data_IF_246900727980
#
_entry.id   IF_246900727980
#
_cell.length_a   1.000
_cell.length_b   1.000
_cell.length_c   1.000
_cell.angle_alpha   90.00
_cell.angle_beta   90.00
_cell.angle_gamma   90.00
#
_symmetry.space_group_name_H-M   'P 1'
#
loop_
_entity.id
_entity.type
_entity.pdbx_description
1 polymer ?
#
# COMPACT_ATOMS: atom_id res chain seq x y z
N UNK A 1 -3.17 16.30 5.68
CA UNK A 1 -3.50 14.65 5.61
C UNK A 1 -2.59 13.79 4.62
N UNK A 2 -2.90 12.49 4.78
CA UNK A 2 -2.03 11.75 4.02
C UNK A 2 -2.96 10.23 3.42
N UNK A 3 -3.08 10.35 1.82
CA UNK A 3 -3.34 8.96 1.37
C UNK A 3 -2.17 7.75 0.90
N UNK A 4 -2.74 7.00 2.09
CA UNK A 4 -1.78 5.33 1.44
C UNK A 4 -2.37 5.21 0.21
N UNK A 5 -1.32 5.10 -0.65
CA UNK A 5 -1.66 4.25 -1.89
C UNK A 5 -1.15 2.83 -2.07
N UNK A 6 -1.82 1.83 -2.44
CA UNK A 6 -1.26 0.48 -2.37
C UNK A 6 -0.99 0.01 -3.79
N UNK A 7 0.01 0.22 -4.98
CA UNK A 7 0.07 -0.71 -5.84
C UNK A 7 0.12 -1.92 -6.11
N UNK A 8 -0.86 -2.61 -6.24
CA UNK A 8 -1.18 -4.14 -6.32
C UNK A 8 -1.76 -4.88 -7.13
N UNK A 9 -0.85 -3.99 -8.43
CA UNK A 9 -0.64 -4.97 -9.56
C UNK A 9 0.37 -5.90 -10.22
N UNK A 10 0.41 -6.13 -11.79
CA UNK A 10 1.37 -6.97 -11.90
C UNK A 10 1.18 -8.33 -11.79
N UNK A 11 1.44 -9.86 -12.61
CA UNK A 11 0.81 -10.69 -12.93
C UNK A 11 1.94 -11.63 -11.98
N UNK A 12 3.13 -11.22 -11.14
CA UNK A 12 3.50 -11.64 -10.52
C UNK A 12 4.56 -12.93 -10.99
N UNK A 13 4.46 -13.68 -11.65
CA UNK A 13 4.88 -14.92 -12.76
C UNK A 13 6.87 -15.21 -11.98
N UNK A 14 6.93 -14.11 -11.95
CA UNK A 14 8.86 -14.97 -11.57
C UNK A 14 8.87 -15.49 -11.01
N UNK A 15 7.67 -16.08 -10.03
CA UNK A 15 7.80 -16.76 -8.62
C UNK A 15 6.92 -18.38 -9.00
N UNK A 16 7.00 -18.33 -10.28
CA UNK A 16 6.35 -19.92 -10.49
C UNK A 16 7.34 -20.84 -9.88
N UNK A 17 6.66 -22.19 -9.25
CA UNK A 17 5.34 -22.32 -9.32
C UNK A 17 4.69 -21.65 -8.34
N UNK A 18 5.36 -21.00 -7.49
CA UNK A 18 4.24 -20.49 -5.67
C UNK A 18 3.44 -19.03 -7.00
N UNK A 19 3.91 -18.36 -7.68
CA UNK A 19 3.21 -17.46 -7.98
C UNK A 19 1.88 -18.25 -9.20
N UNK A 20 1.39 -17.31 -9.65
CA UNK A 20 0.71 -17.86 -10.84
C UNK A 20 -0.64 -17.12 -11.49
N UNK A 21 -0.72 -16.60 -12.21
CA UNK A 21 -2.01 -15.43 -12.90
C UNK A 21 -3.42 -15.28 -11.80
N UNK A 22 -3.68 -16.42 -11.30
CA UNK A 22 -5.19 -15.93 -10.34
C UNK A 22 -4.50 -16.06 -9.23
N UNK A 23 -2.91 -16.15 -8.82
CA UNK A 23 -2.18 -15.43 -7.50
C UNK A 23 -1.14 -15.26 -7.41
N UNK A 24 -0.99 -13.73 -8.21
CA UNK A 24 0.14 -12.83 -7.64
C UNK A 24 0.99 -12.99 -6.83
N UNK A 25 2.16 -12.79 -6.37
CA UNK A 25 3.31 -12.84 -5.87
C UNK A 25 3.01 -11.74 -4.77
N UNK A 26 2.00 -10.77 -5.03
CA UNK A 26 1.87 -9.89 -3.50
C UNK A 26 1.00 -10.38 -2.59
N UNK A 27 0.18 -11.45 -2.82
CA UNK A 27 -0.89 -12.41 -2.30
C UNK A 27 -0.42 -13.08 -1.60
N UNK A 28 0.88 -14.26 -1.99
CA UNK A 28 1.56 -14.77 -1.01
C UNK A 28 2.12 -14.50 0.31
N UNK A 29 2.23 -15.68 1.07
CA UNK A 29 2.82 -15.63 2.39
C UNK A 29 4.29 -16.30 2.14
N UNK A 30 4.87 -15.43 2.20
CA UNK A 30 6.56 -15.90 1.69
C UNK A 30 7.31 -15.96 3.15
N UNK A 31 7.03 -15.11 4.09
CA UNK A 31 7.15 -15.10 5.73
C UNK A 31 6.71 -14.62 6.53
N UNK A 32 6.53 -15.47 7.78
CA UNK A 32 5.41 -14.98 8.88
C UNK A 32 3.70 -15.98 8.42
N UNK A 33 3.00 -15.33 8.84
CA UNK A 33 1.66 -15.84 8.60
C UNK A 33 1.06 -14.32 7.56
N UNK A 34 1.08 -13.83 7.10
CA UNK A 34 0.68 -12.64 6.45
C UNK A 34 1.44 -12.42 5.14
N UNK A 35 0.45 -12.11 3.97
CA UNK A 35 1.16 -12.01 2.67
C UNK A 35 1.21 -11.06 2.57
N UNK A 36 2.59 -10.67 1.53
CA UNK A 36 3.66 -9.55 1.23
C UNK A 36 2.14 -7.77 1.04
N UNK A 37 1.08 -7.98 0.28
CA UNK A 37 -0.04 -7.30 0.46
C UNK A 37 -0.68 -6.75 2.05
N UNK A 38 -0.95 -7.66 2.39
CA UNK A 38 -1.44 -7.90 4.09
C UNK A 38 -0.43 -7.06 4.82
N UNK A 39 1.14 -7.23 4.78
CA UNK A 39 2.53 -6.77 5.00
C UNK A 39 2.62 -5.08 4.66
N UNK A 40 1.85 -4.67 3.63
CA UNK A 40 1.89 -3.35 3.22
C UNK A 40 0.75 -2.48 3.60
N UNK A 41 -0.31 -2.83 3.83
CA UNK A 41 -1.31 -2.11 4.49
C UNK A 41 -1.07 -2.46 5.90
N UNK A 42 -0.61 -2.97 6.57
CA UNK A 42 -0.17 -2.95 8.39
C UNK A 42 0.99 -2.07 8.29
N UNK A 43 1.78 -1.91 7.53
CA UNK A 43 3.53 -1.22 7.53
C UNK A 43 2.78 0.19 7.13
N UNK A 44 1.60 0.46 6.21
CA UNK A 44 1.62 2.24 6.32
C UNK A 44 0.48 2.46 7.89
N UNK A 45 -0.16 1.42 8.33
CA UNK A 45 -1.21 1.93 9.28
C UNK A 45 -0.52 2.33 10.72
N UNK A 46 1.00 1.66 10.24
CA UNK A 46 2.01 1.88 11.53
C UNK A 46 2.60 3.60 11.45
N UNK A 47 2.18 3.96 10.37
CA UNK A 47 2.42 5.88 10.35
C UNK A 47 2.16 6.91 11.27
N UNK A 48 2.36 6.52 12.31
CA UNK A 48 1.50 7.19 13.15
C UNK A 48 2.34 8.45 13.98
N UNK A 49 2.22 9.88 13.37
CA UNK A 49 2.41 10.46 14.05
C UNK A 49 1.74 11.58 14.30
N UNK A 50 1.91 12.80 15.56
CA UNK A 50 0.29 13.82 15.85
C UNK A 50 0.66 15.03 14.92
N UNK A 51 1.21 14.81 13.78
CA UNK A 51 0.93 16.29 12.41
C UNK A 51 0.87 15.21 11.53
N UNK A 52 0.84 13.87 11.21
CA UNK A 52 -0.26 12.77 10.02
C UNK A 52 -1.41 12.30 10.25
N UNK A 53 -2.19 13.00 9.68
CA UNK A 53 -3.50 12.11 9.73
C UNK A 53 -3.60 11.55 8.25
N UNK A 54 -3.86 10.33 8.71
CA UNK A 54 -4.13 8.84 7.59
C UNK A 54 -5.38 8.94 7.34
N UNK A 55 -6.04 8.67 6.10
CA UNK A 55 -6.64 8.55 5.27
C UNK A 55 -6.83 7.22 5.35
N UNK A 56 -8.20 6.62 4.92
CA UNK A 56 -7.99 4.62 4.31
C UNK A 56 -7.56 4.60 3.27
N UNK A 57 -6.41 3.46 3.38
CA UNK A 57 -5.98 2.88 1.89
C UNK A 57 -6.39 3.04 0.56
N UNK A 58 -6.09 3.28 0.02
CA UNK A 58 -6.67 3.33 -1.52
C UNK A 58 -5.56 2.00 -2.20
N UNK A 59 -6.44 1.08 -2.60
CA UNK A 59 -5.39 -0.11 -2.85
C UNK A 59 -6.04 -0.32 -4.69
N UNK A 60 -5.06 -0.36 -5.08
CA UNK A 60 -5.12 -0.48 -6.85
C UNK A 60 -4.68 -1.42 -7.65
N UNK A 61 -5.70 -2.45 -7.67
CA UNK A 61 -5.53 -3.83 -8.08
C UNK A 61 -5.98 -4.39 -9.33
N UNK A 62 -5.75 -5.15 -10.11
CA UNK A 62 -6.76 -5.66 -11.25
C UNK A 62 -8.21 -5.97 -11.33
N UNK A 63 -9.19 -5.75 -11.82
CA UNK A 63 -10.78 -6.96 -11.65
C UNK A 63 -10.15 -8.08 -10.97
N UNK A 64 -9.60 -8.94 -12.14
CA UNK A 64 -9.76 -10.07 -11.72
C UNK A 64 -9.11 -10.68 -10.32
N UNK A 65 -8.46 -9.60 -9.29
CA UNK A 65 -7.97 -9.85 -7.86
C UNK A 65 -9.12 -9.38 -7.14
N UNK A 66 -9.70 -8.72 -7.44
CA UNK A 66 -10.59 -7.77 -6.66
C UNK A 66 -10.69 -8.37 -5.32
N UNK A 67 -11.42 -9.66 -5.60
CA UNK A 67 -11.75 -10.84 -4.33
C UNK A 67 -10.68 -11.25 -3.77
N UNK A 68 -9.82 -11.59 -4.00
CA UNK A 68 -8.36 -12.14 -3.49
C UNK A 68 -7.93 -10.39 -2.18
N UNK A 69 -7.85 -9.31 -3.06
CA UNK A 69 -7.64 -7.99 -2.16
C UNK A 69 -8.45 -7.86 -0.94
N UNK A 70 -9.65 -8.27 -1.14
CA UNK A 70 -10.64 -7.52 -0.22
C UNK A 70 -10.60 -8.65 0.92
N UNK A 71 -10.70 -9.99 0.44
CA UNK A 71 -10.59 -11.39 1.46
C UNK A 71 -9.40 -11.10 2.72
N UNK A 72 -8.21 -10.94 2.02
CA UNK A 72 -7.10 -10.67 2.43
C UNK A 72 -6.90 -9.62 3.38
N UNK A 73 -7.58 -8.47 3.07
CA UNK A 73 -7.61 -7.30 3.64
C UNK A 73 -8.49 -7.45 4.92
N UNK A 74 -9.76 -8.21 4.68
CA UNK A 74 -10.84 -8.57 5.61
C UNK A 74 -10.04 -9.48 6.90
N UNK A 75 -9.05 -10.17 6.38
CA UNK A 75 -8.34 -11.27 7.24
C UNK A 75 -7.89 -10.50 8.23
N UNK A 76 -7.29 -9.42 7.48
CA UNK A 76 -6.16 -8.70 8.84
C UNK A 76 -7.18 -7.43 9.84
N UNK A 77 -8.17 -7.33 9.45
CA UNK A 77 -9.84 -6.53 10.34
C UNK A 77 -9.34 -7.54 11.52
N UNK A 78 -9.75 -8.70 11.28
CA UNK A 78 -10.95 -9.93 11.92
C UNK A 78 -9.65 -10.38 13.17
N UNK A 79 -8.35 -10.37 12.60
CA UNK A 79 -6.79 -10.79 13.60
C UNK A 79 -6.81 -9.56 14.58
N UNK A 80 -7.14 -8.72 14.49
CA UNK A 80 -7.09 -7.05 15.30
C UNK A 80 -5.31 -7.00 15.33
N UNK A 81 -4.68 -7.12 14.14
CA UNK A 81 -3.53 -6.44 13.65
C UNK A 81 -3.65 -5.27 13.74
N UNK A 82 -4.73 -5.25 13.45
CA UNK A 82 -5.08 -3.15 13.25
C UNK A 82 -6.31 -2.43 14.68
N UNK A 83 -5.31 -2.13 15.11
CA UNK A 83 -6.07 -1.65 16.59
C UNK A 83 -7.19 -0.47 15.95
N UNK A 84 -8.27 -1.05 15.57
CA UNK A 84 -9.19 -0.23 15.84
C UNK A 84 -9.65 1.05 16.64
N UNK A 85 -9.02 1.09 17.62
CA UNK A 85 -9.26 1.67 18.33
C UNK A 85 -8.84 3.69 18.36
N UNK A 86 -8.37 3.78 17.40
CA UNK A 86 -7.63 5.52 16.64
C UNK A 86 -8.33 5.39 15.61
N UNK A 87 -9.23 4.75 14.84
CA UNK A 87 -10.35 5.34 13.65
C UNK A 87 -11.44 4.91 13.73
N UNK A 88 -12.04 6.07 13.02
CA UNK A 88 -13.91 5.51 13.36
C UNK A 88 -13.88 4.40 11.84
N UNK A 89 -15.02 3.48 12.82
CA UNK A 89 -14.71 2.20 11.66
C UNK A 89 -15.24 2.31 9.72
N UNK A 90 -15.16 3.55 9.83
CA UNK A 90 -15.72 4.16 8.35
C UNK A 90 -13.97 3.74 7.48
N UNK A 91 -13.13 4.69 8.26
CA UNK A 91 -11.76 5.21 8.18
C UNK A 91 -10.90 3.92 8.31
N UNK A 92 -11.45 2.73 8.78
CA UNK A 92 -9.92 2.00 8.51
C UNK A 92 -10.74 0.91 7.12
N UNK A 93 -12.07 0.97 6.83
CA UNK A 93 -11.92 0.14 5.50
C UNK A 93 -10.92 0.39 3.98
N UNK A 94 -10.47 -0.24 3.70
CA UNK A 94 -9.16 0.36 2.20
C UNK A 94 -10.15 -0.07 1.60
N UNK A 95 -10.20 1.68 0.56
CA UNK A 95 -11.14 1.80 -0.61
C UNK A 95 -10.07 0.68 -1.87
N UNK A 96 -10.78 0.47 -2.81
CA UNK A 96 -10.21 -0.03 -4.18
C UNK A 96 -10.68 0.79 -5.34
N UNK A 97 -9.61 0.83 -5.98
CA UNK A 97 -9.95 1.22 -7.67
C UNK A 97 -9.13 0.12 -8.49
N UNK A 98 -9.99 -0.22 -8.80
CA UNK A 98 -9.96 -2.29 -10.13
C UNK A 98 -9.51 -0.91 -11.35
N UNK A 99 -8.56 -1.71 -11.82
CA UNK A 99 -7.76 -1.63 -13.29
C UNK A 99 -8.25 -2.50 -14.16
N UNK A 100 -9.39 -2.64 -15.48
CA UNK A 100 -9.98 -3.39 -16.20
C UNK A 100 -8.33 -4.17 -16.88
N UNK A 101 -7.50 -3.62 -16.83
CA UNK A 101 -6.25 -3.84 -17.86
C UNK A 101 -5.05 -2.58 -16.91
N UNK A 102 -3.98 -3.90 -16.62
CA UNK A 102 -3.16 -3.21 -15.95
C UNK A 102 -2.15 -2.51 -17.34
N UNK A 103 -1.82 -1.26 -16.81
CA UNK A 103 -1.14 -0.20 -17.35
C UNK A 103 -0.09 0.94 -17.30
N UNK A 104 0.82 -0.31 -16.27
CA UNK A 104 2.28 0.41 -15.44
C UNK A 104 1.71 1.28 -14.60
N UNK A 105 2.60 1.88 -13.63
CA UNK A 105 2.57 2.62 -13.00
C UNK A 105 1.84 3.91 -12.78
N UNK A 106 2.24 4.65 -13.87
CA UNK A 106 1.75 5.85 -14.41
C UNK A 106 0.58 6.15 -14.37
N UNK A 107 -0.42 5.40 -15.04
CA UNK A 107 -1.90 5.29 -15.01
C UNK A 107 -2.85 5.48 -13.28
N UNK A 108 -1.79 4.24 -13.10
CA UNK A 108 -2.63 4.00 -11.74
C UNK A 108 -2.55 5.17 -10.77
N UNK A 109 -1.22 5.95 -10.96
CA UNK A 109 -1.11 7.07 -9.92
C UNK A 109 -1.64 7.80 -10.30
N UNK A 110 -2.39 8.29 -11.35
CA UNK A 110 -2.91 9.04 -12.02
C UNK A 110 -4.85 9.17 -11.38
N UNK A 111 -5.04 8.08 -11.69
CA UNK A 111 -6.00 7.11 -11.25
C UNK A 111 -6.10 7.69 -9.42
N UNK A 112 -5.05 7.25 -8.75
CA UNK A 112 -4.98 7.47 -7.56
C UNK A 112 -4.84 8.97 -6.53
N UNK A 113 -4.17 9.84 -7.96
CA UNK A 113 -4.39 11.23 -7.39
C UNK A 113 -5.82 11.62 -7.80
N UNK A 114 -6.38 11.69 -9.03
CA UNK A 114 -8.04 12.01 -9.06
C UNK A 114 -8.63 11.61 -8.16
N UNK A 115 -8.98 10.57 -7.41
CA UNK A 115 -9.67 9.84 -6.86
C UNK A 115 -9.50 10.47 -5.51
N UNK A 116 -7.98 10.74 -4.77
CA UNK A 116 -7.76 11.10 -3.66
C UNK A 116 -8.23 12.66 -4.00
N UNK A 117 -8.28 13.61 -4.69
CA UNK A 117 -9.17 15.02 -5.20
C UNK A 117 -10.04 15.15 -5.01
N UNK A 118 -11.55 13.90 -5.04
CA UNK A 118 -12.57 13.75 -5.42
C UNK A 118 -13.32 14.53 -4.00
N UNK A 119 -12.22 13.97 -2.79
CA UNK A 119 -12.75 14.60 -1.52
C UNK A 119 -13.03 15.77 -1.18
N UNK A 120 -12.22 16.83 -2.33
CA UNK A 120 -12.37 17.95 -2.21
C UNK A 120 -11.08 18.82 -1.45
N UNK A 121 -9.96 17.92 -0.95
CA UNK A 121 -9.27 18.11 -0.22
C UNK A 121 -7.65 17.35 -1.10
N UNK A 122 -6.57 17.82 -1.03
CA UNK A 122 -5.39 17.90 -1.43
C UNK A 122 -4.33 17.13 -0.89
N UNK A 123 -4.57 15.96 -0.07
CA UNK A 123 -3.86 14.86 0.34
C UNK A 123 -2.55 14.82 -0.36
N UNK A 124 -1.18 14.47 0.89
CA UNK A 124 0.19 13.62 0.18
C UNK A 124 -0.48 12.29 0.12
N UNK A 125 0.22 11.60 -1.31
CA UNK A 125 -0.03 10.34 -1.42
C UNK A 125 1.14 9.64 -0.99
N UNK A 126 1.10 8.64 -0.16
CA UNK A 126 2.27 7.81 0.35
C UNK A 126 1.87 6.49 -0.53
N UNK A 127 2.96 6.51 -1.84
CA UNK A 127 2.41 5.27 -2.98
C UNK A 127 3.74 4.21 -2.69
N UNK A 128 3.00 3.13 -2.68
CA UNK A 128 3.76 1.86 -2.11
C UNK A 128 3.79 0.73 -3.27
N UNK A 129 4.19 -0.28 -3.95
CA UNK A 129 4.11 -1.93 -4.04
C UNK A 129 3.78 -2.76 -2.97
N UNK A 130 2.86 -3.33 -3.21
CA UNK A 130 2.38 -4.29 -2.15
C UNK A 130 3.20 -5.56 -2.35
N UNK A 131 4.35 -6.02 -2.89
CA UNK A 131 5.01 -6.87 -3.25
C UNK A 131 6.74 -6.86 -2.30
N UNK A 132 6.62 -5.86 -2.18
CA UNK A 132 8.04 -5.71 -1.33
C UNK A 132 8.01 -6.09 0.19
N UNK A 133 9.29 -6.83 0.22
CA UNK A 133 9.34 -6.91 2.05
C UNK A 133 10.29 -6.04 2.46
N UNK A 134 9.72 -5.24 4.22
CA UNK A 134 11.08 -4.50 4.45
C UNK A 134 11.23 -5.00 5.65
N UNK A 135 12.67 -5.53 5.91
CA UNK A 135 13.75 -6.17 6.85
C UNK A 135 13.23 -5.51 7.79
N UNK A 136 13.56 -4.17 8.03
CA UNK A 136 13.61 -2.76 9.13
C UNK A 136 12.39 -1.98 8.68
N UNK A 137 11.11 -2.51 9.64
CA UNK A 137 10.28 -1.65 9.71
C UNK A 137 10.71 -0.30 10.37
N UNK A 138 10.77 -0.02 11.41
CA UNK A 138 10.59 1.10 12.22
C UNK A 138 11.96 1.75 11.49
N UNK A 139 13.12 1.71 10.87
CA UNK A 139 13.55 2.53 9.99
C UNK A 139 13.06 3.12 8.66
N UNK A 140 12.28 2.02 7.98
CA UNK A 140 11.33 2.70 6.90
C UNK A 140 10.15 3.41 7.43
N UNK A 141 9.44 3.53 8.72
CA UNK A 141 8.52 4.00 9.29
C UNK A 141 9.23 5.38 9.43
N UNK A 142 10.18 5.64 9.91
CA UNK A 142 10.91 6.97 10.44
C UNK A 142 11.18 7.53 9.23
N UNK A 143 11.67 7.06 7.62
CA UNK A 143 12.24 7.69 6.56
C UNK A 143 10.95 8.17 6.12
N UNK A 144 9.54 7.49 6.08
CA UNK A 144 8.52 7.99 5.29
C UNK A 144 7.99 8.90 6.40
N UNK A 145 7.72 9.10 7.22
CA UNK A 145 7.53 10.66 8.40
C UNK A 145 8.78 11.65 7.61
N UNK A 146 9.56 11.51 7.67
CA UNK A 146 10.62 12.32 6.77
C UNK A 146 10.22 12.59 5.61
N UNK A 147 9.70 11.92 4.73
CA UNK A 147 9.43 12.12 3.93
C UNK A 147 8.24 13.27 3.42
N UNK A 148 6.97 12.45 4.29
CA UNK A 148 5.92 13.14 4.30
C UNK A 148 6.11 14.90 4.83
N UNK A 149 6.87 14.86 5.54
CA UNK A 149 7.10 16.49 6.05
C UNK A 149 7.96 17.19 4.96
N UNK A 150 8.74 16.31 4.00
CA UNK A 150 9.65 17.50 2.91
C UNK A 150 8.52 17.39 1.75
N UNK A 151 7.81 16.26 1.35
CA UNK A 151 6.49 16.35 0.60
C UNK A 151 5.43 17.55 1.14
N UNK A 152 5.05 18.10 2.12
CA UNK A 152 4.52 18.66 2.76
C UNK A 152 4.93 20.23 2.08
N UNK A 153 5.94 20.56 1.48
CA UNK A 153 6.64 21.74 0.72
C UNK A 153 6.64 21.27 -0.29
N UNK A 154 5.41 21.20 -1.35
CA UNK A 154 5.21 20.86 -2.54
C UNK A 154 6.65 20.23 -3.18
N UNK A 155 7.40 18.97 -2.75
CA UNK A 155 8.32 18.53 -3.48
C UNK A 155 7.60 16.86 -3.85
N UNK A 156 8.54 16.39 -4.54
CA UNK A 156 7.74 14.50 -5.11
C UNK A 156 9.14 14.24 -4.25
N UNK A 157 9.09 13.37 -3.34
CA UNK A 157 10.11 12.63 -2.22
C UNK A 157 10.06 11.39 -2.90
N UNK A 158 11.64 10.41 -3.25
CA UNK A 158 11.42 8.98 -3.74
C UNK A 158 12.16 8.20 -2.72
N UNK A 159 11.74 7.56 -1.92
CA UNK A 159 12.67 6.23 -1.38
C UNK A 159 13.68 5.85 -1.96
N UNK A 160 15.05 5.56 -1.79
CA UNK A 160 15.84 4.75 -2.70
C UNK A 160 16.52 3.77 -1.21
N UNK A 161 16.78 2.96 -1.85
CA UNK A 161 17.08 1.38 -1.01
C UNK A 161 18.67 1.43 -1.41
N UNK A 162 19.86 1.66 -0.32
CA UNK A 162 20.91 1.22 -1.03
C UNK A 162 21.56 0.09 -1.42
N UNK A 163 22.32 -0.13 -2.09
CA UNK A 163 21.89 -0.99 -3.32
C UNK A 163 23.87 -1.92 -2.26
N UNK A 164 23.36 -3.17 -1.42
CA UNK A 164 24.75 -4.01 -0.98
C UNK A 164 25.38 -4.76 -1.85
N UNK A 165 24.87 -4.99 -3.05
CA UNK A 165 25.65 -5.54 -4.28
C UNK A 165 25.18 -5.50 -5.41
N UNK A 166 26.62 -5.50 -6.58
CA UNK A 166 26.34 -4.89 -8.04
C UNK A 166 25.44 -5.90 -8.45
N UNK A 167 24.07 -5.24 -9.22
CA UNK A 167 23.58 -6.36 -9.74
C UNK A 167 23.89 -7.05 -11.15
#
# INVERSE_FOLDING_TARGET
QVQPVILCGGSGTRLWPLSRVGFPKQFLVLSGNTSLFQQAISRLQGLSHPSIELCSPLVITNEEHRFLALHQAQELQQKDIIPSAHLGAEQTAAKYLLEPTGRNTAPALTLAALQALESGLDPILIVTPADQTIQNEPAFIKALQQAVLAASKDAIIILGATAHHPQ
#
